data_IF_217883214781
#
_entry.id   IF_217883214781
#
_cell.length_a   1.000
_cell.length_b   1.000
_cell.length_c   1.000
_cell.angle_alpha   90.00
_cell.angle_beta   90.00
_cell.angle_gamma   90.00
#
_symmetry.space_group_name_H-M   'P 1'
#
loop_
_entity.id
_entity.type
_entity.pdbx_description
1 polymer ?
#
# COMPACT_ATOMS: atom_id res chain seq x y z
N UNK A 1 -13.40 11.18 20.61
CA UNK A 1 -13.67 9.40 20.77
C UNK A 1 -11.74 9.15 20.93
N UNK A 2 -11.46 8.86 22.28
CA UNK A 2 -10.57 8.26 23.02
C UNK A 2 -9.49 7.11 21.70
N UNK A 3 -9.31 6.94 20.54
CA UNK A 3 -9.46 5.99 19.42
C UNK A 3 -7.95 5.73 19.82
N UNK A 4 -7.40 4.21 20.13
CA UNK A 4 -5.93 3.95 20.15
C UNK A 4 -5.32 3.78 18.26
N UNK A 5 -4.22 4.72 19.39
CA UNK A 5 -3.38 5.30 18.01
C UNK A 5 -2.46 4.24 17.14
N UNK A 6 -3.00 2.94 17.59
CA UNK A 6 -1.67 1.92 17.37
C UNK A 6 -2.24 1.42 16.11
N UNK A 7 -1.15 1.57 14.83
CA UNK A 7 -1.25 1.03 13.86
C UNK A 7 -1.74 0.02 13.83
N UNK A 8 -2.45 -1.07 12.73
CA UNK A 8 -2.62 -2.43 12.79
C UNK A 8 -2.38 -3.19 11.09
N UNK A 9 -1.57 -3.85 11.29
CA UNK A 9 -1.11 -4.67 10.19
C UNK A 9 -2.08 -5.35 9.86
N UNK A 10 -2.04 -5.19 8.49
CA UNK A 10 -3.38 -6.25 7.52
C UNK A 10 -2.38 -6.90 6.97
N UNK A 11 -3.16 -8.18 7.15
CA UNK A 11 -2.23 -9.22 6.26
C UNK A 11 -3.34 -9.73 5.23
N UNK A 12 -2.57 -10.46 4.00
CA UNK A 12 -3.58 -10.96 2.86
C UNK A 12 -3.03 -12.44 2.81
N UNK A 13 -3.66 -13.11 2.43
CA UNK A 13 -3.57 -14.84 2.18
C UNK A 13 -3.44 -14.62 0.72
N UNK A 14 -2.16 -15.10 0.96
CA UNK A 14 -2.05 -15.23 -1.03
C UNK A 14 -2.32 -16.58 -1.61
N UNK A 15 -1.06 -17.71 -0.88
CA UNK A 15 -1.18 -19.23 -1.55
C UNK A 15 -0.82 -19.80 -0.50
N UNK A 16 -1.03 -21.21 -0.69
CA UNK A 16 0.03 -22.41 0.12
C UNK A 16 1.42 -22.51 -0.37
N UNK A 17 2.33 -22.49 0.63
CA UNK A 17 3.89 -22.35 0.69
C UNK A 17 4.46 -23.24 -0.50
N UNK A 18 4.93 -22.73 -1.17
CA UNK A 18 5.39 -22.70 -2.88
C UNK A 18 4.62 -23.12 -3.45
N UNK A 19 3.43 -22.40 -3.58
CA UNK A 19 2.20 -22.58 -4.76
C UNK A 19 1.76 -21.29 -5.20
N UNK A 20 2.85 -20.56 -4.83
CA UNK A 20 2.86 -19.08 -5.56
C UNK A 20 2.86 -18.75 -6.88
N UNK A 21 1.34 -18.59 -7.61
CA UNK A 21 1.49 -18.08 -9.14
C UNK A 21 2.29 -17.47 -9.65
N UNK A 22 3.32 -17.18 -10.94
CA UNK A 22 4.42 -16.31 -11.19
C UNK A 22 4.04 -14.92 -11.32
N UNK A 23 2.74 -14.85 -11.56
CA UNK A 23 2.33 -13.69 -11.48
C UNK A 23 1.90 -12.87 -10.05
N UNK A 24 1.35 -13.39 -8.95
CA UNK A 24 1.28 -12.86 -7.69
C UNK A 24 2.63 -12.82 -6.92
N UNK A 25 3.75 -13.52 -7.44
CA UNK A 25 5.00 -13.14 -6.94
C UNK A 25 5.47 -11.90 -7.73
N UNK A 26 5.09 -11.50 -8.91
CA UNK A 26 5.71 -10.40 -9.25
C UNK A 26 4.68 -8.90 -8.65
N UNK A 27 3.08 -9.47 -8.94
CA UNK A 27 2.59 -8.76 -7.41
C UNK A 27 3.41 -8.20 -6.26
N UNK A 28 3.81 -9.67 -5.50
CA UNK A 28 4.41 -9.10 -4.06
C UNK A 28 5.61 -8.14 -4.04
N UNK A 29 6.32 -9.18 -5.27
CA UNK A 29 7.58 -7.74 -5.41
C UNK A 29 7.34 -6.34 -6.12
N UNK A 30 5.98 -6.27 -7.01
CA UNK A 30 6.46 -4.64 -6.89
C UNK A 30 5.60 -3.98 -6.10
N UNK A 31 4.80 -4.32 -4.82
CA UNK A 31 4.09 -4.00 -3.92
C UNK A 31 5.18 -3.74 -2.67
N UNK A 32 5.74 -4.77 -2.34
CA UNK A 32 6.72 -4.68 -1.51
C UNK A 32 7.82 -3.50 -1.53
N UNK A 33 8.48 -3.27 -3.19
CA UNK A 33 9.15 -1.88 -3.80
C UNK A 33 8.20 -0.88 -3.39
N UNK A 34 7.15 -0.89 -3.31
CA UNK A 34 6.51 0.01 -3.52
C UNK A 34 6.15 1.09 -2.01
N UNK A 35 6.35 -0.39 -1.17
CA UNK A 35 6.26 0.05 0.37
C UNK A 35 7.39 0.48 0.92
N UNK A 36 8.78 0.51 0.54
CA UNK A 36 9.99 0.59 0.99
C UNK A 36 10.25 2.22 0.15
N UNK A 37 9.85 2.79 -0.84
CA UNK A 37 9.72 3.77 -1.69
C UNK A 37 8.69 4.72 -1.01
N UNK A 38 7.59 3.73 -0.47
CA UNK A 38 6.53 4.78 0.14
C UNK A 38 7.28 5.30 1.98
N UNK A 39 7.79 4.31 2.46
CA UNK A 39 8.23 4.87 3.88
C UNK A 39 9.97 5.66 3.64
N UNK A 40 10.52 5.71 2.65
CA UNK A 40 11.36 6.46 1.62
C UNK A 40 10.24 7.66 1.46
N UNK A 41 9.23 8.14 1.89
CA UNK A 41 8.90 9.40 1.28
C UNK A 41 8.95 9.59 -0.10
N UNK A 42 9.65 8.87 -1.57
CA UNK A 42 9.60 9.13 -2.85
C UNK A 42 8.47 8.51 -3.37
N UNK A 43 7.37 9.16 -3.32
CA UNK A 43 5.75 9.22 -3.91
C UNK A 43 5.73 8.82 -5.14
N UNK A 44 6.53 9.74 -5.83
CA UNK A 44 6.35 9.74 -7.65
C UNK A 44 6.94 8.01 -7.98
N UNK A 45 7.84 7.21 -7.38
CA UNK A 45 8.74 6.15 -7.57
C UNK A 45 7.51 5.19 -7.15
N UNK A 46 7.13 5.40 -5.55
CA UNK A 46 5.82 4.41 -4.85
C UNK A 46 5.04 4.24 -5.68
N UNK A 47 4.11 5.38 -6.10
CA UNK A 47 3.13 5.46 -6.83
C UNK A 47 3.31 4.29 -7.95
N UNK A 48 4.62 4.78 -9.13
CA UNK A 48 5.01 3.78 -10.00
C UNK A 48 4.68 2.14 -9.66
N UNK A 49 5.40 1.82 -8.37
CA UNK A 49 5.56 0.68 -8.65
C UNK A 49 4.15 -0.08 -7.94
N UNK A 50 2.99 0.84 -7.10
CA UNK A 50 1.75 0.21 -6.48
C UNK A 50 0.91 0.23 -7.91
N UNK A 51 0.92 1.22 -9.12
CA UNK A 51 0.53 0.79 -10.57
C UNK A 51 0.66 -0.51 -11.03
N UNK A 52 2.16 -0.58 -11.08
CA UNK A 52 2.37 -2.40 -11.44
C UNK A 52 1.87 -3.16 -10.69
N UNK A 53 1.79 -3.29 -9.25
CA UNK A 53 1.08 -4.14 -8.36
C UNK A 53 -0.46 -4.11 -9.10
N UNK A 54 -1.21 -2.93 -8.89
CA UNK A 54 -2.60 -2.83 -9.50
C UNK A 54 -3.26 -3.45 -10.50
N UNK A 55 -2.23 -3.30 -11.72
CA UNK A 55 -2.17 -4.36 -12.95
C UNK A 55 -2.41 -5.70 -12.77
N UNK A 56 -1.57 -6.46 -11.93
CA UNK A 56 -1.52 -7.51 -11.52
C UNK A 56 -2.61 -8.04 -10.00
N UNK A 57 -3.10 -7.05 -9.51
CA UNK A 57 -4.06 -7.21 -8.59
C UNK A 57 -5.76 -7.92 -9.38
N UNK A 58 -6.33 -9.34 -7.96
CA UNK A 58 -7.48 -9.68 -8.77
C UNK A 58 -8.75 -8.53 -8.47
N UNK A 59 -9.72 -8.11 -9.11
CA UNK A 59 -11.14 -7.50 -8.61
C UNK A 59 -11.59 -8.37 -8.32
N UNK A 60 -12.29 -8.09 -6.79
CA UNK A 60 -13.03 -9.20 -6.16
C UNK A 60 -14.50 -8.28 -6.22
N UNK A 61 -15.28 -8.78 -6.26
CA UNK A 61 -16.72 -7.73 -6.27
C UNK A 61 -17.42 -7.12 -4.64
N UNK A 62 -17.23 -7.91 -3.79
CA UNK A 62 -17.34 -7.69 -2.27
C UNK A 62 -15.59 -6.96 -1.63
N UNK A 63 -14.88 -6.37 -2.53
CA UNK A 63 -13.56 -5.85 -2.03
C UNK A 63 -13.25 -4.83 -3.16
N UNK A 64 -13.88 -3.18 -2.26
CA UNK A 64 -14.11 -1.92 -2.98
C UNK A 64 -12.91 -1.44 -3.35
N UNK A 65 -11.70 -1.83 -2.81
CA UNK A 65 -10.59 -1.37 -3.01
C UNK A 65 -9.25 -2.18 -2.63
N UNK A 66 -8.16 -2.44 -3.61
CA UNK A 66 -7.27 -3.00 -3.65
C UNK A 66 -6.42 -2.80 -2.52
N UNK A 67 -4.94 -3.34 -2.06
CA UNK A 67 -4.15 -2.61 -1.27
C UNK A 67 -3.52 -1.77 -1.92
N UNK A 68 -3.12 -2.01 -3.45
CA UNK A 68 -2.13 -1.16 -4.60
C UNK A 68 -2.90 0.33 -4.70
N UNK A 69 -4.57 0.35 -4.60
CA UNK A 69 -5.45 1.31 -5.10
C UNK A 69 -5.17 2.27 -3.46
N UNK A 70 -5.46 1.43 -2.19
CA UNK A 70 -5.44 2.66 -1.29
C UNK A 70 -4.16 3.27 -1.17
N UNK A 71 -2.22 2.68 -1.59
CA UNK A 71 -1.35 3.32 -1.67
C UNK A 71 -1.27 4.25 -2.54
N UNK A 72 -1.91 4.18 -3.87
CA UNK A 72 -1.41 4.74 -4.56
C UNK A 72 -2.30 6.61 -4.02
N UNK A 73 -3.31 6.41 -3.85
CA UNK A 73 -4.31 7.31 -3.11
C UNK A 73 -3.66 8.13 -1.68
N UNK A 74 -2.68 7.67 -1.27
CA UNK A 74 -1.91 7.83 -0.12
C UNK A 74 -0.65 8.66 -0.78
N UNK A 75 -0.10 8.10 -1.70
CA UNK A 75 1.48 8.68 -2.10
C UNK A 75 0.73 10.30 -2.97
N UNK A 76 -0.26 10.06 -3.47
CA UNK A 76 -1.00 11.70 -4.20
C UNK A 76 -1.24 12.50 -2.99
N UNK A 77 -1.85 12.10 -1.99
CA UNK A 77 -2.26 12.91 -0.50
C UNK A 77 -0.59 13.34 0.19
N UNK A 78 0.10 12.24 0.03
CA UNK A 78 1.59 12.74 0.79
C UNK A 78 2.42 13.76 -0.23
N UNK A 79 2.34 13.53 -1.72
CA UNK A 79 2.77 14.14 -2.67
C UNK A 79 2.43 15.55 -2.67
N UNK A 80 1.12 15.96 -2.15
CA UNK A 80 0.58 17.24 -1.85
C UNK A 80 0.33 18.01 -0.26
N UNK A 81 0.26 17.39 0.39
CA UNK A 81 0.18 16.86 1.91
C UNK A 81 1.95 16.17 2.40
N UNK A 82 3.21 16.65 2.28
CA UNK A 82 4.15 16.38 2.51
C UNK A 82 4.28 15.97 4.51
N UNK A 83 4.64 14.85 5.00
CA UNK A 83 4.55 14.82 6.40
C UNK A 83 5.37 15.20 6.83
N UNK A 84 5.77 15.57 8.58
CA UNK A 84 6.89 15.84 8.63
C UNK A 84 8.18 14.80 9.38
N UNK A 85 9.00 15.62 8.47
CA UNK A 85 10.79 14.74 8.78
C UNK A 85 10.97 13.66 9.63
N UNK A 86 10.20 13.24 11.00
CA UNK A 86 9.84 12.38 11.72
C UNK A 86 8.54 11.44 11.94
N UNK A 87 8.11 11.20 9.96
CA UNK A 87 7.11 10.81 9.99
C UNK A 87 7.64 9.19 10.20
N UNK A 88 6.13 8.34 10.71
CA UNK A 88 6.46 7.01 11.31
C UNK A 88 6.46 5.94 10.38
N UNK A 89 6.00 6.46 9.10
CA UNK A 89 5.22 5.46 7.86
C UNK A 89 3.60 5.20 8.68
N UNK A 90 2.94 6.14 9.70
CA UNK A 90 1.53 5.61 9.01
C UNK A 90 0.82 6.16 8.70
N UNK A 91 -0.59 6.02 8.20
CA UNK A 91 -0.93 6.76 7.44
C UNK A 91 -2.65 6.85 8.38
N UNK A 92 -2.76 8.64 8.92
CA UNK A 92 -4.05 8.75 9.68
C UNK A 92 -5.07 9.05 8.91
N UNK A 93 -6.02 8.38 9.38
CA UNK A 93 -7.53 9.29 8.66
C UNK A 93 -7.90 10.46 9.19
N UNK A 94 -7.65 11.43 8.11
CA UNK A 94 -7.82 12.85 8.43
C UNK A 94 -9.35 13.14 8.14
N UNK A 95 -10.34 12.13 7.80
CA UNK A 95 -11.99 12.43 8.17
C UNK A 95 -12.65 12.29 9.08
N UNK A 96 -12.96 13.07 9.74
CA UNK A 96 -13.89 12.84 10.66
C UNK A 96 -15.34 12.04 10.06
#
# INVERSE_FOLDING_TARGET
MKGKKTPVKAYELLSLKNELPDEKAQLVKAFDEGIDLYHNQDWLKAKKRFKDALSLEEEFPYRPTTPSAVYIERCEHFKKNPPKKDWDGVWTMTTK
#
